data_IF_636400203858
#
_entry.id   IF_636400203858
#
_cell.length_a   1.000
_cell.length_b   1.000
_cell.length_c   1.000
_cell.angle_alpha   90.00
_cell.angle_beta   90.00
_cell.angle_gamma   90.00
#
_symmetry.space_group_name_H-M   'P 1'
#
loop_
_entity.id
_entity.type
_entity.pdbx_description
1 polymer ?
#
# COMPACT_ATOMS: atom_id res chain seq x y z
N UNK A 1 -14.68 -4.77 -17.58
CA UNK A 1 -12.97 -4.53 -17.18
C UNK A 1 -12.74 -4.61 -18.49
N UNK A 2 -12.72 -5.38 -19.28
CA UNK A 2 -12.18 -6.14 -20.60
C UNK A 2 -12.36 -5.31 -21.73
N UNK A 3 -13.31 -4.81 -22.10
CA UNK A 3 -13.77 -3.61 -22.79
C UNK A 3 -13.11 -2.31 -22.69
N UNK A 4 -12.88 -1.86 -21.77
CA UNK A 4 -12.42 -0.74 -21.15
C UNK A 4 -11.55 -0.49 -22.17
N UNK A 5 -10.26 -2.12 -21.43
CA UNK A 5 -8.49 -1.77 -22.01
C UNK A 5 -8.61 -2.36 -23.12
N UNK A 6 -9.75 -2.93 -23.81
CA UNK A 6 -9.53 -2.98 -24.79
C UNK A 6 -10.08 -1.82 -25.73
N UNK A 7 -10.81 -0.44 -25.56
CA UNK A 7 -10.98 0.41 -25.63
C UNK A 7 -9.35 1.18 -25.72
N UNK A 8 -9.45 1.21 -25.21
CA UNK A 8 -8.13 1.76 -24.45
C UNK A 8 -6.64 1.50 -25.48
N UNK A 9 -6.50 0.08 -26.21
CA UNK A 9 -5.40 -0.54 -26.64
C UNK A 9 -5.82 -0.33 -28.11
N UNK A 10 -7.38 -0.60 -28.59
CA UNK A 10 -7.65 -0.45 -30.39
C UNK A 10 -7.84 0.69 -30.55
N UNK A 11 -8.65 1.75 -30.02
CA UNK A 11 -9.58 2.90 -29.76
C UNK A 11 -10.76 2.32 -30.79
N UNK A 12 -11.15 1.27 -30.52
CA UNK A 12 -12.06 1.16 -31.72
C UNK A 12 -13.32 0.91 -30.76
N UNK A 13 -14.53 1.76 -31.09
CA UNK A 13 -15.87 1.47 -30.34
C UNK A 13 -16.39 0.58 -31.14
N UNK A 14 -17.70 0.28 -30.31
CA UNK A 14 -18.89 -1.09 -31.08
C UNK A 14 -19.71 -0.44 -31.62
N UNK A 15 -20.42 -0.90 -32.56
CA UNK A 15 -21.59 -0.31 -33.49
C UNK A 15 -22.58 -0.18 -32.88
N UNK A 16 -22.77 -0.60 -31.53
CA UNK A 16 -24.45 -0.11 -30.59
C UNK A 16 -23.64 1.23 -29.94
N UNK A 17 -24.42 2.17 -30.70
CA UNK A 17 -23.97 3.97 -29.74
C UNK A 17 -24.25 3.68 -28.38
N UNK A 18 -24.72 3.09 -28.40
CA UNK A 18 -25.70 3.06 -26.38
C UNK A 18 -24.24 2.55 -25.67
N UNK A 19 -23.96 1.31 -26.51
CA UNK A 19 -22.89 0.54 -25.86
C UNK A 19 -21.72 1.77 -25.96
N UNK A 20 -21.54 1.88 -27.22
CA UNK A 20 -20.25 2.94 -27.26
C UNK A 20 -20.23 3.93 -26.58
N UNK A 21 -21.47 4.49 -26.10
CA UNK A 21 -21.72 5.67 -25.35
C UNK A 21 -21.15 5.59 -23.31
N UNK A 22 -21.85 4.50 -23.08
CA UNK A 22 -20.83 3.66 -22.15
C UNK A 22 -19.93 3.94 -22.06
N UNK A 23 -19.03 3.22 -22.85
CA UNK A 23 -17.59 2.86 -22.75
C UNK A 23 -16.82 4.36 -22.58
N UNK A 24 -17.32 4.96 -23.43
CA UNK A 24 -16.91 6.29 -23.22
C UNK A 24 -16.94 7.46 -21.98
N UNK A 25 -17.72 7.31 -21.57
CA UNK A 25 -18.07 8.05 -20.19
C UNK A 25 -17.08 7.14 -19.09
N UNK A 26 -17.05 5.58 -19.00
CA UNK A 26 -16.53 4.71 -18.25
C UNK A 26 -14.50 5.10 -18.76
N UNK A 27 -14.54 5.31 -19.53
CA UNK A 27 -13.03 5.77 -20.08
C UNK A 27 -12.12 6.96 -20.18
N UNK A 28 -13.19 7.77 -19.28
CA UNK A 28 -13.10 9.37 -19.38
C UNK A 28 -11.90 9.84 -18.11
N UNK A 29 -12.09 8.55 -17.03
CA UNK A 29 -11.16 8.79 -15.79
C UNK A 29 -9.76 8.03 -15.60
N UNK A 30 -9.88 6.57 -16.14
CA UNK A 30 -8.91 6.18 -15.80
C UNK A 30 -8.13 6.10 -17.54
N UNK A 31 -6.66 5.55 -16.49
CA UNK A 31 -5.85 5.19 -17.64
C UNK A 31 -4.93 3.86 -17.77
N UNK A 32 -4.36 3.30 -19.05
CA UNK A 32 -3.81 2.22 -19.45
C UNK A 32 -2.25 2.25 -18.87
N UNK A 33 -1.74 1.59 -18.35
CA UNK A 33 -0.12 1.65 -17.50
C UNK A 33 0.16 0.29 -17.09
N UNK A 34 1.02 -0.55 -18.13
CA UNK A 34 1.61 -1.90 -18.65
C UNK A 34 0.24 -2.85 -18.37
N UNK A 35 -0.83 -2.51 -19.13
CA UNK A 35 -2.30 -3.34 -18.98
C UNK A 35 -2.94 -3.30 -18.28
N UNK A 36 -2.84 -2.64 -16.71
CA UNK A 36 -3.70 -2.69 -15.80
C UNK A 36 -4.13 -1.01 -15.78
N UNK A 37 -5.55 -1.17 -15.64
CA UNK A 37 -5.96 0.04 -15.96
C UNK A 37 -5.44 0.79 -14.42
N UNK A 38 -5.65 2.33 -14.44
CA UNK A 38 -5.58 3.17 -13.06
C UNK A 38 -6.49 4.35 -12.80
N UNK A 39 -6.51 4.77 -11.75
CA UNK A 39 -7.18 5.88 -11.72
C UNK A 39 -6.20 7.03 -10.82
N UNK A 40 -6.36 8.17 -11.77
CA UNK A 40 -5.88 9.40 -10.61
C UNK A 40 -6.19 10.06 -9.62
N UNK A 41 -5.87 9.58 -8.40
CA UNK A 41 -6.60 10.16 -6.99
C UNK A 41 -6.19 11.61 -6.83
N UNK A 42 -7.13 11.96 -6.16
CA UNK A 42 -6.71 13.36 -5.77
C UNK A 42 -5.40 13.99 -4.72
N UNK A 43 -4.73 12.68 -3.90
CA UNK A 43 -3.81 12.85 -3.94
C UNK A 43 -2.50 12.88 -4.35
N UNK A 44 -2.15 12.82 -5.59
CA UNK A 44 -1.25 12.61 -6.65
C UNK A 44 -1.12 11.16 -6.83
N UNK A 45 -1.53 9.99 -6.62
CA UNK A 45 -1.20 8.66 -6.75
C UNK A 45 -1.88 8.05 -7.71
N UNK A 46 -1.53 7.04 -8.33
CA UNK A 46 -2.35 6.27 -9.22
C UNK A 46 -2.94 4.89 -8.60
N UNK A 47 -4.55 4.53 -8.37
CA UNK A 47 -5.01 3.92 -7.74
C UNK A 47 -5.82 2.40 -8.83
N UNK A 48 -4.76 1.32 -8.80
CA UNK A 48 -5.28 0.26 -9.47
C UNK A 48 -6.40 -0.52 -9.64
N UNK A 49 -7.63 0.02 -10.50
CA UNK A 49 -8.68 -1.07 -10.69
C UNK A 49 -8.86 -2.57 -10.89
N UNK A 50 -9.27 -2.88 -9.74
CA UNK A 50 -9.64 -4.57 -9.54
C UNK A 50 -10.62 -4.91 -10.23
N UNK A 51 -10.17 -5.88 -11.18
CA UNK A 51 -11.35 -6.90 -11.75
C UNK A 51 -12.35 -7.50 -10.65
N UNK A 52 -13.12 -7.57 -10.80
CA UNK A 52 -14.74 -8.24 -9.77
C UNK A 52 -14.19 -9.13 -9.29
N UNK A 53 -13.05 -10.52 -9.13
CA UNK A 53 -11.95 -11.31 -8.77
C UNK A 53 -11.67 -10.84 -8.01
N UNK A 54 -10.68 -9.76 -8.49
CA UNK A 54 -9.35 -9.07 -7.66
C UNK A 54 -9.66 -8.59 -6.49
N UNK A 55 -10.97 -7.90 -6.60
CA UNK A 55 -11.84 -7.01 -5.99
C UNK A 55 -12.44 -7.62 -4.54
N UNK A 56 -13.22 -9.12 -4.68
CA UNK A 56 -13.50 -9.97 -4.24
C UNK A 56 -12.63 -10.60 -3.26
N UNK A 57 -11.51 -10.69 -3.42
CA UNK A 57 -10.23 -11.59 -2.59
C UNK A 57 -9.82 -10.30 -2.05
N UNK A 58 -9.32 -9.04 -2.24
CA UNK A 58 -8.94 -7.90 -1.32
C UNK A 58 -9.83 -7.85 -0.39
N UNK A 59 -10.94 -7.60 -0.86
CA UNK A 59 -12.13 -7.38 0.51
C UNK A 59 -11.99 -8.62 1.36
N UNK A 60 -12.43 -9.70 0.99
CA UNK A 60 -12.10 -11.20 1.75
C UNK A 60 -10.61 -11.16 2.59
N UNK A 61 -10.03 -11.09 2.35
CA UNK A 61 -8.26 -10.55 2.68
C UNK A 61 -8.49 -9.99 3.79
N UNK A 62 -9.03 -8.81 3.52
CA UNK A 62 -9.32 -7.43 4.41
C UNK A 62 -10.59 -7.74 5.48
N UNK A 63 -11.00 -8.88 5.16
CA UNK A 63 -11.76 -9.03 6.34
C UNK A 63 -11.26 -10.13 7.19
N UNK A 64 -10.33 -10.87 6.87
CA UNK A 64 -10.05 -12.02 7.73
C UNK A 64 -8.72 -11.52 8.69
N UNK A 65 -8.44 -10.25 7.93
CA UNK A 65 -6.80 -9.39 8.68
C UNK A 65 -7.38 -8.73 9.90
N UNK A 66 -8.66 -8.42 9.79
CA UNK A 66 -9.27 -7.75 11.07
C UNK A 66 -10.06 -8.93 11.80
N UNK A 67 -8.97 -9.56 12.37
CA UNK A 67 -8.99 -10.12 14.18
C UNK A 67 -10.53 -9.85 14.91
N UNK A 68 -11.68 -9.80 14.48
CA UNK A 68 -12.56 -10.15 15.71
C UNK A 68 -13.54 -8.81 15.69
N UNK A 69 -13.37 -8.00 14.72
CA UNK A 69 -13.88 -6.17 14.75
C UNK A 69 -15.13 -6.46 13.71
N UNK A 70 -15.94 -6.46 13.91
CA UNK A 70 -17.64 -6.14 13.10
C UNK A 70 -17.02 -4.80 12.12
N UNK A 71 -16.08 -4.68 11.66
CA UNK A 71 -15.97 -3.39 10.72
C UNK A 71 -16.90 -3.26 9.94
N UNK A 72 -17.81 -2.00 9.81
CA UNK A 72 -18.93 -1.86 8.89
C UNK A 72 -18.28 -1.97 7.73
N UNK A 73 -19.12 -1.51 6.50
CA UNK A 73 -18.45 -1.98 5.26
C UNK A 73 -18.01 -0.28 5.03
N UNK A 74 -18.57 0.28 5.16
CA UNK A 74 -17.98 1.73 5.05
C UNK A 74 -16.22 2.00 5.79
N UNK A 75 -15.51 1.25 6.66
CA UNK A 75 -14.52 1.35 7.00
C UNK A 75 -13.89 0.16 6.11
N UNK A 76 -14.43 -0.69 5.77
CA UNK A 76 -13.70 -1.80 4.86
C UNK A 76 -13.50 -1.22 3.63
N UNK A 77 -14.18 -0.23 3.05
CA UNK A 77 -14.19 0.51 2.02
C UNK A 77 -13.01 1.80 1.89
N UNK A 78 -13.36 2.48 2.89
CA UNK A 78 -11.81 3.62 3.35
C UNK A 78 -10.79 2.48 3.42
N UNK A 79 -10.32 1.42 4.17
CA UNK A 79 -9.13 0.71 4.30
C UNK A 79 -8.88 0.15 2.71
N UNK A 80 -9.73 -0.50 1.84
CA UNK A 80 -9.45 -1.09 0.74
C UNK A 80 -9.09 0.12 -0.14
N UNK A 81 -9.63 1.46 0.04
CA UNK A 81 -9.05 2.31 -0.53
C UNK A 81 -7.73 3.08 -0.28
N UNK A 82 -7.25 3.31 1.28
CA UNK A 82 -6.54 4.05 2.08
C UNK A 82 -5.39 3.31 2.03
N UNK A 83 -5.38 1.98 2.32
CA UNK A 83 -4.92 0.98 2.97
C UNK A 83 -4.61 -0.36 2.13
N UNK A 84 -4.66 -0.19 0.84
CA UNK A 84 -5.23 -1.58 -0.18
C UNK A 84 -4.31 -2.64 0.80
N UNK A 85 -4.68 -3.80 0.30
CA UNK A 85 -4.35 -5.18 1.16
C UNK A 85 -3.16 -5.20 1.27
N UNK A 86 -2.17 -4.86 0.61
CA UNK A 86 -0.83 -4.62 0.68
C UNK A 86 -0.11 -4.19 1.75
N UNK A 87 -0.84 -3.23 2.48
CA UNK A 87 -0.55 -2.03 3.78
C UNK A 87 -0.01 -2.54 4.69
N UNK A 88 0.80 -2.73 5.39
CA UNK A 88 1.52 -3.12 6.47
C UNK A 88 2.01 -4.65 6.45
N UNK A 89 1.91 -5.62 5.73
CA UNK A 89 2.44 -6.32 5.38
C UNK A 89 4.21 -6.62 4.86
N UNK A 90 4.40 -5.21 4.10
CA UNK A 90 5.83 -5.03 3.10
C UNK A 90 6.57 -3.50 3.98
N UNK A 91 7.73 -4.05 5.06
CA UNK A 91 8.14 -3.29 4.99
C UNK A 91 9.59 -2.89 4.64
N UNK A 92 10.34 -1.80 4.60
CA UNK A 92 11.28 -1.55 4.17
C UNK A 92 12.44 -0.12 5.65
N UNK A 93 13.35 -1.87 6.53
CA UNK A 93 14.10 -1.19 7.14
C UNK A 93 15.30 -0.67 7.10
N UNK A 94 15.79 0.07 7.47
CA UNK A 94 17.32 1.17 7.61
C UNK A 94 17.46 1.86 8.43
N UNK A 95 19.07 1.62 8.76
CA UNK A 95 19.91 2.70 9.86
C UNK A 95 20.34 3.98 9.07
N UNK A 96 19.69 4.54 9.66
CA UNK A 96 20.56 6.49 9.46
C UNK A 96 21.41 6.70 10.49
N UNK A 97 22.55 6.95 10.41
CA UNK A 97 23.86 6.48 11.00
C UNK A 97 24.51 7.82 10.57
N UNK A 98 25.54 8.19 11.85
CA UNK A 98 26.08 9.39 11.81
C UNK A 98 25.53 10.81 11.58
N UNK A 99 24.37 10.91 12.59
CA UNK A 99 23.73 12.53 12.67
C UNK A 99 25.20 13.08 13.60
N UNK A 100 24.51 14.29 13.89
CA UNK A 100 24.97 15.07 15.00
C UNK A 100 24.34 14.60 16.54
N UNK A 101 25.26 14.59 17.16
CA UNK A 101 24.94 14.01 18.37
C UNK A 101 23.93 14.54 19.42
N UNK A 102 22.61 14.25 19.42
CA UNK A 102 21.37 14.67 20.10
C UNK A 102 21.17 14.54 21.88
N UNK A 103 20.27 14.06 22.20
CA UNK A 103 20.28 14.32 23.74
C UNK A 103 20.45 12.72 24.11
N UNK A 104 20.93 12.41 24.96
CA UNK A 104 21.48 10.75 25.33
C UNK A 104 22.36 10.27 24.68
N UNK A 105 23.73 11.09 23.48
CA UNK A 105 24.67 10.58 22.94
C UNK A 105 23.62 9.49 21.38
N UNK A 106 22.15 10.16 21.32
CA UNK A 106 21.58 9.79 20.21
C UNK A 106 22.27 10.11 18.77
N UNK A 107 22.62 8.99 18.20
CA UNK A 107 23.20 9.37 17.01
C UNK A 107 22.96 8.27 15.31
N UNK A 108 22.70 8.08 15.98
CA UNK A 108 21.27 6.80 14.89
C UNK A 108 19.95 6.97 15.15
N UNK A 109 19.29 6.77 13.89
CA UNK A 109 17.84 6.78 13.87
C UNK A 109 17.56 5.39 12.99
N UNK A 110 16.87 3.97 13.99
CA UNK A 110 16.23 3.20 13.37
C UNK A 110 14.91 3.27 12.40
N UNK A 111 14.74 3.29 11.03
CA UNK A 111 13.85 3.83 10.45
C UNK A 111 12.85 2.78 9.80
N UNK A 112 11.42 1.88 9.79
CA UNK A 112 10.75 1.24 9.34
C UNK A 112 9.77 1.99 8.04
N UNK A 113 9.65 1.93 6.87
CA UNK A 113 8.95 2.64 6.38
C UNK A 113 7.95 1.07 5.28
N UNK A 114 6.55 1.56 5.62
CA UNK A 114 5.84 0.42 4.77
C UNK A 114 5.78 0.99 3.91
N UNK A 115 6.03 0.02 2.66
CA UNK A 115 6.18 -0.23 1.17
C UNK A 115 5.04 0.87 0.50
N UNK A 116 4.11 0.38 0.73
CA UNK A 116 2.55 0.91 0.06
C UNK A 116 2.05 2.01 0.40
N UNK A 117 1.88 2.78 1.62
CA UNK A 117 1.44 3.79 2.12
C UNK A 117 2.64 4.77 2.69
N UNK A 118 3.60 4.50 2.59
CA UNK A 118 4.73 5.13 2.52
C UNK A 118 4.56 5.46 4.40
N UNK A 119 4.08 5.07 5.29
CA UNK A 119 4.09 5.48 6.83
C UNK A 119 5.58 4.93 7.59
N UNK A 120 5.63 6.11 8.15
CA UNK A 120 7.13 5.69 8.51
C UNK A 120 7.21 5.52 10.22
N UNK A 121 7.71 4.54 10.84
CA UNK A 121 7.96 4.61 12.12
C UNK A 121 9.70 4.56 12.57
N UNK A 122 10.29 5.50 13.41
CA UNK A 122 11.60 5.77 13.48
C UNK A 122 11.57 6.40 14.74
N UNK A 123 12.91 5.67 15.55
CA UNK A 123 13.37 5.61 17.23
C UNK A 123 14.85 5.79 16.78
N UNK A 124 15.01 6.83 18.17
CA UNK A 124 16.58 7.09 17.91
C UNK A 124 17.36 6.45 19.05
N UNK A 125 18.73 6.25 18.55
CA UNK A 125 19.53 5.41 19.20
C UNK A 125 20.93 5.70 19.76
N UNK A 126 21.77 5.37 21.07
CA UNK A 126 23.32 6.17 21.14
C UNK A 126 24.38 4.90 20.34
N UNK A 127 23.91 3.71 20.29
CA UNK A 127 24.09 2.62 19.77
C UNK A 127 22.71 1.05 19.03
N UNK A 128 23.08 0.79 18.46
CA UNK A 128 22.02 0.01 17.84
C UNK A 128 22.61 -1.34 18.09
N UNK A 129 21.62 -2.04 18.59
CA UNK A 129 21.67 -3.68 18.43
C UNK A 129 21.03 -4.55 18.65
N UNK A 130 21.00 -6.06 18.05
CA UNK A 130 19.78 -7.13 17.33
C UNK A 130 18.91 -6.83 18.16
N UNK A 131 18.80 -7.06 19.97
CA UNK A 131 17.91 -6.83 20.69
C UNK A 131 16.86 -5.31 20.50
N UNK A 132 17.63 -4.09 20.29
CA UNK A 132 17.02 -3.11 19.55
C UNK A 132 15.92 -2.80 19.07
N UNK A 133 16.40 -3.67 17.99
CA UNK A 133 16.22 -3.89 16.37
C UNK A 133 14.77 -4.51 16.60
N UNK A 134 15.08 -5.85 17.35
CA UNK A 134 13.66 -6.87 17.51
C UNK A 134 12.65 -6.28 18.52
N UNK A 135 12.86 -5.22 19.18
CA UNK A 135 12.12 -4.26 20.28
C UNK A 135 11.34 -3.41 19.42
N UNK A 136 11.89 -2.56 18.39
CA UNK A 136 11.61 -1.91 17.70
C UNK A 136 10.26 -2.14 16.92
N UNK A 137 10.54 -3.72 15.96
CA UNK A 137 9.84 -4.40 14.93
C UNK A 137 8.67 -4.78 16.02
N UNK A 138 8.28 -5.22 16.85
CA UNK A 138 7.53 -6.04 17.88
C UNK A 138 6.71 -4.48 18.25
N UNK A 139 7.53 -3.75 19.13
CA UNK A 139 6.63 -2.89 20.16
C UNK A 139 5.90 -1.59 18.39
N UNK A 140 7.11 -1.69 17.84
CA UNK A 140 6.26 -0.24 16.55
C UNK A 140 5.89 -0.88 15.27
N UNK A 141 5.66 -1.93 15.29
CA UNK A 141 4.91 -2.64 13.58
C UNK A 141 4.08 -3.85 14.23
N UNK A 142 4.49 -4.59 15.06
CA UNK A 142 3.88 -5.68 15.26
C UNK A 142 2.70 -6.13 15.82
N UNK A 143 2.80 -5.21 17.12
CA UNK A 143 1.57 -5.12 17.67
C UNK A 143 0.50 -3.96 17.47
N UNK A 144 0.67 -3.38 16.38
CA UNK A 144 0.24 -1.92 16.27
C UNK A 144 -0.48 -2.63 14.79
N UNK A 145 0.31 -2.88 14.05
CA UNK A 145 -0.34 -3.17 12.68
C UNK A 145 -0.55 -4.68 12.08
N UNK A 146 -0.06 -5.37 12.71
CA UNK A 146 -0.41 -7.30 12.33
C UNK A 146 1.18 -7.75 12.12
N UNK A 147 0.86 -8.95 12.00
CA UNK A 147 2.06 -10.14 11.13
C UNK A 147 2.36 -9.46 9.87
N UNK A 148 3.51 -8.86 10.45
CA UNK A 148 4.33 -8.78 8.43
C UNK A 148 4.66 -9.97 7.67
N UNK A 149 4.25 -9.95 6.60
CA UNK A 149 5.01 -10.65 5.11
C UNK A 149 6.36 -10.81 5.51
N UNK A 150 7.18 -9.65 4.79
CA UNK A 150 8.36 -9.12 5.10
C UNK A 150 9.12 -8.13 5.37
N UNK A 151 10.46 -8.28 5.84
CA UNK A 151 10.85 -7.05 6.07
C UNK A 151 12.12 -6.79 5.12
N UNK A 152 12.13 -6.15 4.32
CA UNK A 152 13.43 -5.59 3.44
C UNK A 152 14.42 -4.98 4.56
N UNK A 153 15.63 -5.62 4.62
CA UNK A 153 16.53 -4.31 4.99
C UNK A 153 17.46 -4.48 4.04
N UNK A 154 18.75 -3.81 3.92
CA UNK A 154 20.15 -3.63 3.23
C UNK A 154 20.74 -4.29 4.06
N UNK A 155 21.92 -5.08 3.24
CA UNK A 155 22.83 -5.76 3.93
C UNK A 155 23.88 -4.81 4.29
N UNK A 156 24.01 -3.82 5.48
CA UNK A 156 24.11 -3.12 6.38
C UNK A 156 25.53 -3.80 7.07
N UNK A 157 26.89 -3.19 7.13
CA UNK A 157 27.49 -4.03 7.65
C UNK A 157 27.63 -4.47 9.37
#
# INVERSE_FOLDING_TARGET
MHEIVEYLRTRELPGDEKHAHKIRVQVARPTLINDSLYIWYFRGSYLKCLSDPEARYVIAELHEDVCGNHADKCTLAHRAHTQGPWSFVLWRMDIVGHLPVAAAQKKFLLIAIDYFNKWVEAEAYARIKDKDVSKFVWKNIVYRFGILQAIIVDNGP
#
